data_IF_197752776702
#
_entry.id   IF_197752776702
#
_cell.length_a   1.000
_cell.length_b   1.000
_cell.length_c   1.000
_cell.angle_alpha   90.00
_cell.angle_beta   90.00
_cell.angle_gamma   90.00
#
_symmetry.space_group_name_H-M   'P 1'
#
loop_
_entity.id
_entity.type
_entity.pdbx_description
1 polymer ?
#
# COMPACT_ATOMS: atom_id res chain seq x y z
N UNK A 1 -42.03 33.40 16.44
CA UNK A 1 -40.31 32.98 15.58
C UNK A 1 -39.48 32.26 15.74
N UNK A 2 -39.26 31.32 15.68
CA UNK A 2 -40.05 30.39 14.58
C UNK A 2 -38.87 31.00 13.77
N UNK A 3 -38.14 29.63 13.39
CA UNK A 3 -37.24 29.24 11.59
C UNK A 3 -36.21 29.90 11.08
N UNK A 4 -35.18 29.69 10.66
CA UNK A 4 -34.61 28.83 10.13
C UNK A 4 -32.98 29.68 9.11
N UNK A 5 -32.29 28.21 9.02
CA UNK A 5 -31.05 27.88 7.90
C UNK A 5 -29.88 28.39 8.48
N UNK A 6 -28.93 27.48 8.00
CA UNK A 6 -28.85 26.43 7.20
C UNK A 6 -27.56 25.64 7.70
N UNK A 7 -27.24 24.29 7.44
CA UNK A 7 -26.20 23.80 6.94
C UNK A 7 -25.26 24.55 5.91
N UNK A 8 -24.18 24.78 5.26
CA UNK A 8 -23.42 24.73 4.69
C UNK A 8 -21.78 24.81 4.89
N UNK A 9 -20.70 24.53 4.50
CA UNK A 9 -20.38 23.49 4.04
C UNK A 9 -19.01 22.48 5.01
N UNK A 10 -19.21 21.38 4.59
CA UNK A 10 -18.86 20.35 3.39
C UNK A 10 -17.86 21.11 2.36
N UNK A 11 -16.99 21.51 2.37
CA UNK A 11 -15.60 21.88 1.88
C UNK A 11 -14.29 20.70 2.02
N UNK A 12 -14.07 19.87 1.09
CA UNK A 12 -12.82 19.92 0.92
C UNK A 12 -12.07 18.78 1.91
N UNK A 13 -12.79 17.55 2.00
CA UNK A 13 -11.71 16.40 2.63
C UNK A 13 -10.77 15.94 0.77
N UNK A 14 -10.90 16.62 -0.30
CA UNK A 14 -10.82 16.28 -1.44
C UNK A 14 -8.81 16.42 -2.00
N UNK A 15 -8.70 16.43 -0.93
CA UNK A 15 -6.92 16.41 -1.35
C UNK A 15 -5.71 15.90 -0.70
N UNK A 16 -6.24 14.57 0.00
CA UNK A 16 -5.66 13.49 0.85
C UNK A 16 -4.95 12.58 0.16
N UNK A 17 -4.40 12.81 -1.29
CA UNK A 17 -4.49 11.39 -1.89
C UNK A 17 -2.78 11.65 -2.90
N UNK A 18 -1.65 11.15 -2.36
CA UNK A 18 -0.52 10.49 -2.94
C UNK A 18 0.30 9.34 -2.47
N UNK A 19 0.85 8.84 -3.14
CA UNK A 19 0.53 7.67 -4.05
C UNK A 19 1.50 6.40 -3.87
N UNK A 20 0.53 5.05 -4.05
CA UNK A 20 1.21 3.59 -3.89
C UNK A 20 2.04 3.16 -4.56
N UNK A 21 2.75 4.06 -5.75
CA UNK A 21 3.35 3.62 -6.90
C UNK A 21 4.88 3.25 -7.33
N UNK A 22 5.72 3.59 -6.35
CA UNK A 22 7.22 3.74 -6.64
C UNK A 22 7.49 2.17 -6.12
N UNK A 23 7.20 1.33 -6.45
CA UNK A 23 7.81 0.15 -6.30
C UNK A 23 7.78 -0.99 -7.75
N UNK A 24 7.65 0.00 -8.84
CA UNK A 24 7.43 -0.93 -10.07
C UNK A 24 8.59 -0.44 -10.77
N UNK A 25 10.03 0.35 -10.74
CA UNK A 25 11.11 0.88 -11.38
C UNK A 25 12.14 0.12 -11.08
N UNK A 26 13.52 0.13 -11.97
CA UNK A 26 13.38 -1.21 -12.44
C UNK A 26 14.58 -2.25 -12.30
N UNK A 27 14.48 -3.63 -12.18
CA UNK A 27 15.20 -4.61 -11.63
C UNK A 27 16.84 -4.62 -12.84
N UNK A 28 17.05 -3.60 -13.13
CA UNK A 28 18.57 -3.42 -14.15
C UNK A 28 19.30 -2.45 -13.33
N UNK A 29 19.70 -2.80 -12.68
CA UNK A 29 20.81 -2.56 -11.68
C UNK A 29 22.36 -3.14 -12.86
N UNK A 30 22.49 -2.25 -13.54
CA UNK A 30 24.02 -2.28 -14.15
C UNK A 30 24.64 -1.42 -13.47
N UNK A 31 26.04 -1.39 -12.56
CA UNK A 31 26.05 -0.73 -11.55
C UNK A 31 27.15 0.66 -11.71
N UNK A 32 26.82 1.69 -12.45
CA UNK A 32 26.83 2.91 -12.12
C UNK A 32 26.02 4.06 -13.09
N UNK A 33 24.70 4.08 -12.28
CA UNK A 33 23.95 5.33 -12.46
C UNK A 33 23.43 5.93 -10.74
N UNK A 34 23.15 7.30 -10.73
CA UNK A 34 22.50 7.99 -9.67
C UNK A 34 21.10 7.47 -9.73
N UNK A 35 20.16 7.22 -8.67
CA UNK A 35 18.77 6.83 -8.74
C UNK A 35 17.98 7.50 -9.44
N UNK A 36 17.06 7.62 -10.26
CA UNK A 36 16.35 8.79 -11.40
C UNK A 36 15.78 9.58 -10.41
N UNK A 37 16.38 11.08 -10.54
CA UNK A 37 14.61 11.48 -9.59
C UNK A 37 13.61 12.11 -11.14
N UNK A 38 12.80 10.94 -11.26
CA UNK A 38 11.53 11.29 -12.02
C UNK A 38 10.55 11.89 -11.30
N UNK A 39 10.67 13.24 -11.08
CA UNK A 39 9.37 13.86 -10.77
C UNK A 39 8.40 13.94 -11.96
N UNK A 40 7.64 12.74 -11.65
CA UNK A 40 6.60 12.73 -12.42
C UNK A 40 5.46 12.61 -11.56
N UNK A 41 4.30 13.41 -11.29
CA UNK A 41 3.39 13.80 -9.91
C UNK A 41 2.38 13.35 -10.17
N UNK A 42 2.12 12.14 -10.05
CA UNK A 42 0.75 11.16 -9.65
C UNK A 42 -0.24 11.74 -8.49
N UNK A 43 -0.09 12.93 -8.76
CA UNK A 43 -1.54 13.98 -7.83
C UNK A 43 -2.82 13.79 -8.73
N UNK A 44 -2.84 13.25 -9.82
CA UNK A 44 -4.51 12.77 -10.02
C UNK A 44 -4.45 11.75 -10.54
N UNK A 45 -4.14 10.57 -10.10
CA UNK A 45 -4.44 9.00 -10.54
C UNK A 45 -5.99 8.63 -10.14
N UNK A 46 -7.08 8.95 -11.14
CA UNK A 46 -7.85 8.03 -10.80
C UNK A 46 -8.43 6.76 -10.61
N UNK A 47 -7.53 6.12 -10.83
CA UNK A 47 -7.03 4.51 -10.16
C UNK A 47 -6.87 4.67 -8.76
N UNK A 48 -6.38 5.11 -8.22
CA UNK A 48 -5.51 5.81 -6.35
C UNK A 48 -6.57 6.16 -5.89
N UNK A 49 -7.94 7.10 -6.38
CA UNK A 49 -9.31 7.96 -6.11
C UNK A 49 -9.79 6.95 -6.04
N UNK A 50 -10.05 6.35 -7.21
CA UNK A 50 -11.24 4.67 -7.00
C UNK A 50 -10.74 3.68 -6.10
N UNK A 51 -9.18 3.42 -6.11
CA UNK A 51 -8.87 2.27 -4.44
C UNK A 51 -9.20 2.83 -3.22
N UNK A 52 -9.21 4.33 -2.93
CA UNK A 52 -9.37 5.10 -1.66
C UNK A 52 -10.56 4.53 -1.20
N UNK A 53 -11.73 4.73 -2.24
CA UNK A 53 -13.38 4.58 -2.32
C UNK A 53 -13.79 3.02 -1.93
N UNK A 54 -12.73 2.36 -2.10
CA UNK A 54 -13.35 0.91 -2.04
C UNK A 54 -12.99 0.19 -1.06
N UNK A 55 -12.18 0.70 -0.29
CA UNK A 55 -12.18 -0.15 0.91
C UNK A 55 -13.14 0.35 2.15
N UNK A 56 -13.29 -0.63 3.28
CA UNK A 56 -14.14 -0.22 4.52
C UNK A 56 -13.80 1.11 5.46
N UNK A 57 -14.74 1.88 5.77
CA UNK A 57 -14.43 2.32 7.01
C UNK A 57 -13.57 2.76 7.91
N UNK A 58 -13.14 1.51 8.22
CA UNK A 58 -12.00 0.74 9.55
C UNK A 58 -10.69 1.33 8.85
N UNK A 59 -10.60 0.44 7.44
CA UNK A 59 -9.67 0.28 6.90
C UNK A 59 -8.63 2.00 6.76
N UNK A 60 -10.00 2.72 5.79
CA UNK A 60 -9.89 4.28 5.39
C UNK A 60 -9.37 5.07 6.78
N UNK A 61 -10.25 4.64 8.03
CA UNK A 61 -10.01 5.33 9.53
C UNK A 61 -8.42 4.99 9.69
N UNK A 62 -7.71 3.59 9.52
CA UNK A 62 -6.65 3.10 9.66
C UNK A 62 -5.50 4.07 9.04
N UNK A 63 -5.88 4.02 7.84
CA UNK A 63 -4.99 4.65 6.83
C UNK A 63 -4.56 6.32 7.00
N UNK A 64 -5.74 6.57 7.43
CA UNK A 64 -5.92 7.72 7.71
C UNK A 64 -5.51 8.36 8.93
N UNK A 65 -5.79 7.56 9.74
CA UNK A 65 -5.61 7.93 11.27
C UNK A 65 -5.34 9.19 12.47
N UNK A 66 -3.69 9.84 11.62
CA UNK A 66 -3.34 10.92 11.64
C UNK A 66 -2.91 11.68 11.14
N UNK A 67 -4.01 11.82 9.96
CA UNK A 67 -3.61 12.65 8.83
C UNK A 67 -3.56 13.83 9.22
N UNK A 68 -4.58 14.43 9.53
CA UNK A 68 -4.76 15.67 10.33
C UNK A 68 -3.92 16.01 11.43
N UNK A 69 -3.19 15.31 12.19
CA UNK A 69 -2.97 15.18 13.05
C UNK A 69 -1.03 15.18 13.22
N UNK A 70 -0.11 15.68 12.20
CA UNK A 70 1.12 15.87 11.47
C UNK A 70 1.59 14.05 11.18
N UNK A 71 0.68 13.20 10.68
CA UNK A 71 1.00 11.77 10.53
C UNK A 71 1.29 11.39 11.75
N UNK A 72 1.59 9.82 11.58
CA UNK A 72 1.80 8.51 12.28
C UNK A 72 3.25 8.72 12.77
N UNK A 73 3.31 8.94 13.97
CA UNK A 73 4.73 8.46 15.01
C UNK A 73 4.59 6.92 15.31
N UNK A 74 5.36 6.38 15.08
CA UNK A 74 5.99 5.00 14.99
C UNK A 74 6.50 4.62 15.88
N UNK A 75 7.83 5.29 16.80
CA UNK A 75 8.23 5.31 17.78
C UNK A 75 7.45 5.10 18.88
N UNK A 76 7.96 4.12 19.65
CA UNK A 76 6.98 3.18 20.77
C UNK A 76 6.56 3.66 21.70
N UNK A 77 5.63 3.80 21.85
CA UNK A 77 4.67 4.18 23.71
C UNK A 77 4.52 2.71 23.93
N UNK A 78 3.99 1.81 23.06
CA UNK A 78 3.46 0.89 22.96
C UNK A 78 2.75 -0.10 21.92
N UNK A 79 3.28 -1.58 21.63
CA UNK A 79 2.49 -2.19 20.31
C UNK A 79 1.09 -2.83 20.33
N UNK A 80 0.62 -2.32 21.62
CA UNK A 80 -0.91 -2.43 22.00
C UNK A 80 -1.47 -1.27 22.46
N UNK A 81 -0.88 -0.27 22.51
CA UNK A 81 -1.32 1.07 22.29
C UNK A 81 -2.03 1.48 21.29
N UNK A 82 -3.03 2.67 22.08
CA UNK A 82 -3.12 3.66 20.55
C UNK A 82 -2.09 4.52 19.69
N UNK A 83 -2.45 4.62 18.54
CA UNK A 83 -1.35 5.30 17.66
C UNK A 83 -1.45 6.48 17.83
N UNK A 84 0.04 6.65 18.29
CA UNK A 84 0.35 8.31 18.39
C UNK A 84 0.51 9.36 17.24
N UNK A 85 0.29 10.60 17.06
CA UNK A 85 0.45 11.19 16.07
C UNK A 85 1.35 12.25 16.07
N UNK A 86 2.51 12.81 15.44
CA UNK A 86 3.48 13.77 15.52
C UNK A 86 2.94 14.89 16.33
N UNK A 87 1.84 15.40 16.75
CA UNK A 87 1.26 16.28 17.12
C UNK A 87 1.16 16.09 19.02
N UNK A 88 1.46 14.75 19.29
CA UNK A 88 1.60 13.71 20.66
C UNK A 88 -0.27 13.52 21.15
N UNK A 89 -1.17 14.23 19.61
CA UNK A 89 -2.49 13.03 20.02
C UNK A 89 -2.66 11.87 19.87
N UNK A 90 -3.50 11.16 20.28
CA UNK A 90 -3.85 9.50 19.99
C UNK A 90 -4.93 9.42 19.39
N UNK A 91 -4.86 8.74 18.09
CA UNK A 91 -5.69 8.11 17.61
C UNK A 91 -6.67 7.14 18.01
N UNK A 92 -8.05 6.83 17.06
CA UNK A 92 -8.79 5.76 17.63
C UNK A 92 -8.40 4.12 16.98
N UNK A 93 -7.02 4.33 16.47
CA UNK A 93 -6.61 3.17 15.80
C UNK A 93 -5.80 2.68 16.62
N UNK A 94 -5.18 1.32 16.99
CA UNK A 94 -4.24 0.54 17.71
C UNK A 94 -2.92 0.97 16.79
N UNK A 95 -1.53 1.59 17.52
CA UNK A 95 -0.55 1.21 16.82
C UNK A 95 -0.02 -0.03 15.69
N UNK A 96 -0.42 -1.42 16.38
CA UNK A 96 -0.31 -2.72 15.57
C UNK A 96 -1.53 -2.79 14.51
N UNK A 97 -2.45 -2.22 14.46
CA UNK A 97 -3.61 -2.24 13.47
C UNK A 97 -3.13 -1.46 12.42
N UNK A 98 -2.66 0.53 12.62
CA UNK A 98 -1.87 0.99 12.12
C UNK A 98 -0.29 0.18 10.72
N UNK A 99 0.18 -0.53 11.26
CA UNK A 99 1.58 -0.90 10.91
C UNK A 99 1.11 -2.32 10.22
N UNK A 100 0.20 -3.12 10.82
CA UNK A 100 -0.68 -4.31 9.76
C UNK A 100 -1.06 -3.54 8.80
N UNK A 101 -2.45 -2.80 8.74
CA UNK A 101 -2.61 -2.52 7.66
C UNK A 101 -2.08 -1.85 6.78
N UNK A 102 -1.09 -0.38 6.81
CA UNK A 102 -0.46 -0.38 6.00
C UNK A 102 0.75 -1.21 5.24
N UNK A 103 1.19 -1.79 6.16
CA UNK A 103 2.42 -2.97 5.81
C UNK A 103 1.75 -3.92 4.94
N UNK A 104 0.70 -4.41 5.23
CA UNK A 104 -0.35 -5.35 4.30
C UNK A 104 -0.77 -4.42 2.83
N UNK A 105 -1.34 -3.35 2.42
CA UNK A 105 -1.16 -2.57 1.86
C UNK A 105 0.15 -2.02 1.08
N UNK A 106 1.03 -2.04 1.02
CA UNK A 106 2.44 -1.59 0.57
C UNK A 106 3.21 -3.07 -0.13
N UNK A 107 2.77 -4.23 0.78
CA UNK A 107 3.01 -5.46 0.38
C UNK A 107 2.11 -5.60 -0.69
N UNK A 108 0.81 -5.53 -0.62
CA UNK A 108 0.22 -5.81 -1.99
C UNK A 108 0.61 -4.84 -3.35
N UNK A 109 1.03 -3.93 -3.09
CA UNK A 109 1.41 -2.90 -4.28
C UNK A 109 2.42 -3.42 -4.57
N UNK A 110 3.20 -3.88 -3.98
CA UNK A 110 5.20 -4.97 -4.30
C UNK A 110 4.74 -6.09 -5.02
N UNK A 111 3.64 -6.83 -4.55
CA UNK A 111 3.48 -8.24 -5.25
C UNK A 111 2.62 -8.11 -6.49
N UNK A 112 1.56 -6.54 -6.77
CA UNK A 112 1.12 -6.46 -8.07
C UNK A 112 2.22 -5.83 -8.68
N UNK A 113 2.78 -5.32 -8.10
CA UNK A 113 4.05 -4.60 -9.22
C UNK A 113 5.04 -5.77 -9.50
N UNK A 114 5.60 -6.95 -8.98
CA UNK A 114 6.31 -8.22 -9.35
C UNK A 114 5.26 -9.05 -10.91
N UNK A 115 4.10 -9.08 -10.23
CA UNK A 115 3.23 -9.59 -11.61
C UNK A 115 2.96 -9.02 -12.48
N UNK A 116 2.94 -7.23 -12.61
CA UNK A 116 3.24 -6.32 -13.73
C UNK A 116 4.54 -6.62 -14.59
N UNK A 117 5.67 -6.46 -13.55
CA UNK A 117 7.11 -6.75 -13.71
C UNK A 117 7.10 -8.19 -15.07
N UNK A 118 6.41 -9.24 -14.25
CA UNK A 118 6.72 -10.57 -15.48
C UNK A 118 5.48 -10.69 -16.01
N UNK A 119 4.79 -9.82 -16.47
CA UNK A 119 4.26 -9.56 -18.11
C UNK A 119 4.42 -8.93 -18.55
N UNK A 120 5.21 -7.71 -18.45
CA UNK A 120 6.49 -7.36 -18.87
C UNK A 120 7.48 -8.00 -19.74
N UNK A 121 8.03 -8.68 -18.83
CA UNK A 121 9.03 -9.55 -18.63
C UNK A 121 9.08 -10.75 -18.55
N UNK A 122 8.42 -11.63 -19.65
CA UNK A 122 8.25 -13.31 -19.56
C UNK A 122 9.75 -13.72 -19.03
N UNK A 123 10.80 -13.35 -18.75
CA UNK A 123 11.55 -14.42 -18.98
C UNK A 123 11.74 -14.17 -17.26
N UNK A 124 11.52 -13.21 -16.73
CA UNK A 124 11.71 -13.40 -14.90
C UNK A 124 10.47 -14.31 -14.51
N UNK A 125 10.78 -15.29 -13.91
CA UNK A 125 9.98 -16.10 -13.22
C UNK A 125 9.74 -16.03 -11.46
N UNK A 126 8.80 -16.27 -10.90
CA UNK A 126 8.47 -16.06 -9.17
C UNK A 126 9.51 -16.82 -8.22
N UNK A 127 10.51 -17.26 -8.67
CA UNK A 127 11.76 -18.30 -8.54
C UNK A 127 12.86 -17.41 -8.58
N UNK A 128 12.79 -16.71 -9.97
CA UNK A 128 13.82 -15.22 -10.08
C UNK A 128 13.35 -14.26 -8.96
N UNK A 129 11.83 -13.94 -8.70
CA UNK A 129 11.41 -12.66 -7.58
C UNK A 129 12.22 -13.28 -5.44
N UNK A 130 12.03 -14.74 -6.12
CA UNK A 130 12.29 -14.94 -4.39
C UNK A 130 14.02 -14.92 -4.14
N UNK A 131 14.43 -15.15 -5.19
CA UNK A 131 16.06 -15.85 -5.54
C UNK A 131 16.76 -13.95 -5.62
N UNK A 132 15.96 -12.89 -6.57
CA UNK A 132 16.29 -12.02 -6.14
C UNK A 132 16.86 -11.37 -4.71
N UNK A 133 14.96 -11.53 -3.56
CA UNK A 133 15.24 -11.36 -2.56
C UNK A 133 15.66 -12.07 -1.18
N UNK A 134 16.16 -13.05 -1.48
CA UNK A 134 17.42 -13.91 -0.92
C UNK A 134 18.89 -12.64 -0.23
N UNK A 135 18.74 -12.25 -1.67
CA UNK A 135 20.41 -11.24 -2.33
C UNK A 135 20.04 -10.17 -1.32
N UNK A 136 21.26 -9.78 -0.32
CA UNK A 136 21.15 -9.01 0.42
C UNK A 136 21.42 -7.40 -0.72
N UNK A 137 21.97 -7.19 -2.06
CA UNK A 137 22.14 -5.89 -2.36
C UNK A 137 20.66 -5.84 -2.53
N UNK A 138 20.09 -6.51 -3.10
CA UNK A 138 18.60 -6.29 -3.74
C UNK A 138 17.89 -5.93 -2.79
N UNK A 139 17.73 -6.75 -1.29
CA UNK A 139 17.37 -6.09 -0.21
C UNK A 139 17.70 -5.06 0.46
N UNK A 140 18.62 -4.65 -0.04
CA UNK A 140 19.06 -3.34 0.27
C UNK A 140 18.27 -2.21 -0.59
N UNK A 141 18.27 -2.43 -1.91
CA UNK A 141 17.99 -1.44 -3.21
C UNK A 141 16.05 -1.62 -2.89
N UNK A 142 15.57 -2.81 -2.43
CA UNK A 142 14.09 -2.73 -2.30
C UNK A 142 13.89 -2.03 -1.36
N UNK A 143 14.59 -2.22 0.28
CA UNK A 143 14.56 -1.09 1.44
C UNK A 143 14.46 0.36 0.65
N UNK A 144 15.39 0.55 0.10
CA UNK A 144 15.35 2.02 -0.54
C UNK A 144 14.38 2.79 -1.21
N UNK A 145 13.76 1.49 -1.98
CA UNK A 145 12.75 2.06 -3.13
C UNK A 145 11.05 2.07 -1.81
N UNK A 146 10.69 1.24 -0.80
CA UNK A 146 10.12 1.34 0.45
C UNK A 146 10.10 2.68 0.99
N UNK A 147 11.39 2.46 1.73
CA UNK A 147 11.65 3.88 2.03
C UNK A 147 11.28 5.63 1.15
N UNK A 148 11.55 5.13 0.02
CA UNK A 148 11.23 6.73 -0.71
C UNK A 148 9.48 6.53 -1.07
N UNK A 149 8.89 5.61 -1.26
CA UNK A 149 7.51 5.29 -1.19
C UNK A 149 7.07 6.03 0.10
N UNK A 150 7.44 5.38 1.30
CA UNK A 150 6.88 6.29 2.49
C UNK A 150 7.25 7.33 2.76
N UNK A 151 8.61 8.20 2.34
CA UNK A 151 8.74 9.46 2.74
C UNK A 151 7.78 10.12 1.37
N UNK A 152 7.43 9.92 0.21
CA UNK A 152 6.60 10.15 -0.56
C UNK A 152 5.58 10.56 -0.62
N UNK A 153 4.92 9.59 0.19
CA UNK A 153 3.47 9.18 0.71
C UNK A 153 3.05 10.31 1.90
N UNK A 154 3.71 10.40 2.39
CA UNK A 154 3.86 11.45 3.71
C UNK A 154 2.59 10.62 4.54
N UNK A 155 3.03 9.70 4.46
CA UNK A 155 1.97 8.46 5.66
C UNK A 155 2.50 9.33 6.90
N UNK A 156 4.58 9.21 7.56
CA UNK A 156 5.14 9.72 8.40
C UNK A 156 5.85 10.91 8.29
N UNK A 157 6.20 11.52 9.18
CA UNK A 157 6.74 12.82 9.31
C UNK A 157 8.15 12.85 8.25
N UNK A 158 8.26 13.61 8.04
CA UNK A 158 9.81 13.64 6.49
C UNK A 158 11.00 13.66 7.46
N UNK A 159 10.93 13.87 8.28
CA UNK A 159 12.38 13.57 9.43
C UNK A 159 12.50 12.66 10.00
N UNK A 160 11.56 11.70 10.50
CA UNK A 160 11.11 10.71 11.39
C UNK A 160 11.64 9.31 10.89
N UNK A 161 13.07 9.96 11.01
CA UNK A 161 13.97 7.93 10.17
C UNK A 161 13.45 6.85 11.12
N UNK A 162 13.48 7.08 12.57
CA UNK A 162 13.01 5.68 13.21
C UNK A 162 11.46 5.16 12.73
N UNK A 163 10.38 6.25 12.79
CA UNK A 163 9.01 5.57 12.26
C UNK A 163 9.35 5.19 10.66
N UNK A 164 10.05 6.08 10.11
CA UNK A 164 10.09 4.90 8.44
C UNK A 164 10.85 3.63 8.43
N UNK A 165 12.11 3.73 9.60
CA UNK A 165 12.87 2.44 9.89
C UNK A 165 11.81 1.12 9.99
N UNK A 166 10.72 1.49 11.18
CA UNK A 166 10.45 0.75 11.61
C UNK A 166 8.79 0.37 10.63
N UNK A 167 8.72 1.02 9.70
CA UNK A 167 7.53 0.91 8.65
C UNK A 167 8.10 -0.05 7.26
N UNK A 168 9.00 0.59 6.99
CA UNK A 168 9.65 0.10 6.19
C UNK A 168 9.77 -1.59 6.91
N UNK A 169 10.72 -1.67 7.61
CA UNK A 169 10.81 -3.18 8.03
C UNK A 169 9.86 -3.83 8.06
N UNK A 170 8.45 -3.37 8.31
CA UNK A 170 7.34 -4.02 8.74
C UNK A 170 7.11 -4.75 7.12
N UNK A 171 7.36 -3.45 6.20
CA UNK A 171 6.46 -3.97 5.16
C UNK A 171 7.80 -5.26 4.42
N UNK A 172 8.64 -5.14 4.49
CA UNK A 172 10.19 -6.04 4.13
C UNK A 172 9.72 -7.69 4.75
N UNK A 173 9.18 -7.37 6.16
CA UNK A 173 9.09 -8.59 6.56
C UNK A 173 7.60 -9.26 5.85
N UNK A 174 6.91 -8.61 5.76
CA UNK A 174 5.60 -9.20 4.99
C UNK A 174 5.82 -9.58 3.79
N UNK A 175 6.51 -8.79 2.97
CA UNK A 175 7.18 -9.29 1.77
C UNK A 175 7.97 -10.50 1.13
N UNK A 176 9.02 -11.14 2.46
CA UNK A 176 9.91 -11.81 2.82
C UNK A 176 8.89 -13.05 3.10
N UNK A 177 8.13 -12.92 4.05
CA UNK A 177 7.17 -14.24 4.49
C UNK A 177 6.07 -14.43 3.35
N UNK A 178 5.83 -13.61 2.69
CA UNK A 178 5.03 -14.01 1.68
C UNK A 178 5.74 -14.78 0.58
N UNK A 179 7.00 -14.63 0.25
CA UNK A 179 7.41 -14.72 -0.97
C UNK A 179 8.45 -16.62 -0.15
N UNK A 180 8.50 -16.87 0.70
CA UNK A 180 8.18 -18.07 1.13
C UNK A 180 7.69 -19.28 0.49
N UNK A 181 6.29 -18.69 -0.13
CA UNK A 181 5.43 -19.45 -0.93
C UNK A 181 5.60 -19.40 -2.61
N UNK A 182 6.69 -19.62 -2.87
CA UNK A 182 7.09 -19.73 -4.65
C UNK A 182 5.60 -19.53 -5.54
N UNK A 183 4.60 -20.00 -5.25
CA UNK A 183 3.59 -19.90 -5.77
C UNK A 183 2.55 -18.72 -6.04
N UNK A 184 3.19 -18.35 -4.32
CA UNK A 184 1.99 -16.64 -3.91
C UNK A 184 1.98 -16.09 -5.54
N UNK A 185 3.02 -15.78 -6.00
CA UNK A 185 2.78 -14.62 -7.13
C UNK A 185 2.24 -15.07 -8.03
N UNK A 186 1.95 -16.27 -8.58
CA UNK A 186 1.10 -17.04 -9.32
C UNK A 186 -0.58 -16.64 -8.98
N UNK A 187 -0.92 -17.37 -7.53
CA UNK A 187 -1.92 -17.40 -6.81
C UNK A 187 -2.46 -15.96 -6.32
N UNK A 188 -1.73 -14.71 -6.25
CA UNK A 188 -2.27 -13.97 -5.84
C UNK A 188 -3.26 -13.47 -5.71
N UNK A 189 -3.82 -12.99 -6.89
CA UNK A 189 -5.40 -12.43 -7.37
C UNK A 189 -6.67 -13.87 -7.33
N UNK A 190 -5.86 -14.86 -6.24
CA UNK A 190 -6.70 -16.50 -6.07
C UNK A 190 -7.37 -17.00 -7.48
N UNK A 191 -8.32 -17.99 -7.40
CA UNK A 191 -8.62 -18.42 -8.73
C UNK A 191 -10.26 -17.10 -9.11
N UNK A 192 -10.51 -17.58 -10.40
CA UNK A 192 -11.65 -16.35 -10.63
C UNK A 192 -12.77 -16.14 -10.02
N UNK A 193 -13.36 -17.21 -9.22
CA UNK A 193 -14.27 -17.25 -8.68
C UNK A 193 -14.05 -16.56 -7.07
N UNK A 194 -12.58 -16.55 -6.47
CA UNK A 194 -12.32 -15.68 -5.96
C UNK A 194 -12.29 -14.61 -5.83
N UNK A 195 -11.58 -13.78 -6.93
CA UNK A 195 -11.49 -12.47 -7.70
C UNK A 195 -12.90 -11.97 -7.48
N UNK A 196 -13.74 -12.58 -8.14
CA UNK A 196 -15.11 -11.85 -8.34
C UNK A 196 -15.94 -11.79 -7.07
N UNK A 197 -15.65 -12.74 -6.43
CA UNK A 197 -16.68 -12.14 -4.77
C UNK A 197 -15.59 -11.44 -4.16
N UNK A 198 -14.49 -11.19 -4.14
CA UNK A 198 -13.82 -10.36 -3.42
C UNK A 198 -14.04 -8.67 -3.97
N UNK A 199 -14.17 -8.66 -5.43
CA UNK A 199 -14.50 -7.26 -6.09
C UNK A 199 -15.70 -7.08 -5.55
N UNK A 200 -16.97 -7.96 -5.46
CA UNK A 200 -17.95 -7.73 -5.00
C UNK A 200 -18.69 -7.91 -3.71
N UNK A 201 -17.26 -7.73 -2.55
CA UNK A 201 -17.34 -7.75 -1.34
C UNK A 201 -16.06 -6.82 -0.77
N UNK A 202 -15.29 -6.86 -1.01
CA UNK A 202 -14.18 -6.23 -0.47
C UNK A 202 -13.90 -4.75 -1.19
N UNK A 203 -14.08 -4.89 -2.58
CA UNK A 203 -13.56 -4.01 -3.38
C UNK A 203 -14.75 -2.95 -3.74
N UNK A 204 -15.77 -3.27 -2.96
CA UNK A 204 -16.98 -3.04 -4.03
C UNK A 204 -17.94 -1.87 -2.46
N UNK A 205 -18.09 0.05 -2.95
CA UNK A 205 -17.76 0.89 -2.17
C UNK A 205 -19.17 0.87 -1.43
N UNK A 206 -18.98 0.77 0.23
CA UNK A 206 -18.37 0.75 1.12
C UNK A 206 -17.88 -1.04 1.50
N UNK A 207 -16.38 -1.17 1.04
CA UNK A 207 -15.74 -2.36 1.00
C UNK A 207 -16.36 -3.22 2.75
N UNK A 208 -16.18 -4.51 2.90
CA UNK A 208 -15.98 -4.94 3.77
C UNK A 208 -14.81 -4.83 4.61
N UNK A 209 -14.57 -5.08 5.80
CA UNK A 209 -13.39 -5.37 6.98
C UNK A 209 -13.05 -6.64 6.56
N UNK A 210 -10.97 -6.92 6.70
CA UNK A 210 -10.41 -7.74 6.23
C UNK A 210 -10.91 -9.11 6.99
N UNK A 211 -11.29 -9.40 8.48
CA UNK A 211 -11.65 -10.05 9.13
C UNK A 211 -13.25 -10.82 9.01
N UNK A 212 -14.23 -10.02 8.03
CA UNK A 212 -15.44 -10.69 7.46
C UNK A 212 -14.84 -10.87 5.74
N UNK A 213 -14.17 -10.16 5.50
CA UNK A 213 -13.54 -10.78 4.00
C UNK A 213 -12.62 -12.33 4.02
N UNK A 214 -11.94 -12.31 4.92
CA UNK A 214 -11.12 -13.72 5.20
C UNK A 214 -12.65 -14.87 5.65
N UNK A 215 -13.35 -14.54 6.17
CA UNK A 215 -14.52 -15.68 6.57
C UNK A 215 -15.43 -15.74 5.19
N UNK A 216 -15.57 -15.20 4.43
CA UNK A 216 -16.19 -15.54 3.57
C UNK A 216 -14.92 -16.30 2.49
N UNK A 217 -14.12 -15.51 1.78
CA UNK A 217 -13.00 -15.92 0.61
C UNK A 217 -11.34 -16.26 1.49
N UNK A 218 -10.82 -17.74 1.50
CA UNK A 218 -9.88 -18.32 1.78
C UNK A 218 -8.78 -17.63 1.46
N UNK A 219 -8.41 -16.05 1.45
CA UNK A 219 -7.36 -15.35 0.95
C UNK A 219 -7.04 -14.71 2.13
N UNK A 220 -5.49 -14.48 2.17
CA UNK A 220 -4.87 -13.21 3.03
C UNK A 220 -5.26 -11.89 2.69
N UNK A 221 -4.60 -10.65 3.99
CA UNK A 221 -5.11 -9.87 3.78
C UNK A 221 -4.63 -8.60 2.65
N UNK A 222 -2.86 -9.68 1.97
CA UNK A 222 -2.35 -9.04 1.21
C UNK A 222 -3.03 -9.63 -0.20
N UNK A 223 -3.75 -10.79 -0.31
CA UNK A 223 -4.32 -11.10 -1.35
C UNK A 223 -5.67 -10.19 -1.91
N UNK A 224 -6.28 -9.43 -0.80
CA UNK A 224 -7.45 -8.93 -0.95
C UNK A 224 -7.38 -7.72 -1.15
N UNK A 225 -6.35 -7.06 -0.71
CA UNK A 225 -5.53 -5.55 -1.00
C UNK A 225 -4.93 -6.02 -2.52
N UNK A 226 -4.07 -6.56 -3.16
CA UNK A 226 -4.14 -6.90 -4.20
C UNK A 226 -4.88 -7.12 -5.55
N UNK A 227 -6.21 -7.69 -4.79
CA UNK A 227 -7.51 -7.90 -5.90
C UNK A 227 -7.62 -6.11 -6.20
N UNK A 228 -8.12 -5.22 -5.22
CA UNK A 228 -8.71 -4.04 -5.13
C UNK A 228 -7.68 -3.16 -5.73
N UNK A 229 -6.56 -3.46 -5.90
CA UNK A 229 -5.18 -2.62 -6.43
C UNK A 229 -5.47 -2.52 -7.82
N UNK A 230 -5.58 -4.38 -8.19
CA UNK A 230 -5.60 -4.79 -9.81
C UNK A 230 -7.08 -4.15 -10.39
N UNK A 231 -8.18 -4.57 -9.36
CA UNK A 231 -9.63 -4.42 -10.15
C UNK A 231 -9.73 -2.65 -9.84
N UNK A 232 -9.16 -1.60 -9.51
CA UNK A 232 -8.90 0.01 -9.45
C UNK A 232 -8.70 0.38 -10.75
N UNK A 233 -7.82 -0.59 -11.42
CA UNK A 233 -7.09 0.20 -12.59
C UNK A 233 -5.46 0.52 -12.00
N UNK A 234 -5.11 0.50 -11.07
CA UNK A 234 -3.79 1.06 -10.38
C UNK A 234 -2.68 0.17 -11.33
N UNK A 235 -3.04 -0.83 -11.25
CA UNK A 235 -1.91 -2.17 -11.95
C UNK A 235 -1.60 -1.76 -13.65
N UNK A 236 -2.77 -1.24 -14.19
CA UNK A 236 -2.86 -0.61 -15.89
C UNK A 236 -2.02 0.70 -15.74
N UNK A 237 -2.02 1.19 -14.76
CA UNK A 237 -1.31 2.66 -14.73
C UNK A 237 0.23 2.08 -14.70
N UNK A 238 0.66 1.61 -13.70
CA UNK A 238 1.94 0.76 -13.28
C UNK A 238 2.55 0.22 -15.03
N UNK A 239 1.61 -0.30 -15.29
CA UNK A 239 1.98 -1.38 -16.67
C UNK A 239 2.15 0.06 -17.74
N UNK A 240 1.57 1.31 -17.72
CA UNK A 240 1.77 2.20 -19.01
C UNK A 240 3.16 2.45 -18.50
N UNK A 241 3.34 2.93 -17.24
CA UNK A 241 4.36 4.17 -16.57
C UNK A 241 5.66 3.23 -16.95
N UNK A 242 5.70 1.78 -16.89
CA UNK A 242 7.07 1.10 -17.28
C UNK A 242 6.90 1.11 -18.31
N UNK A 243 6.26 0.65 -19.85
CA UNK A 243 6.22 0.93 -20.91
C UNK A 243 6.66 2.61 -21.74
N UNK A 244 6.56 3.33 -20.79
CA UNK A 244 6.87 4.75 -21.49
C UNK A 244 8.72 5.02 -21.28
N UNK A 245 9.36 4.47 -20.22
CA UNK A 245 10.35 4.84 -19.21
C UNK A 245 11.76 3.91 -20.44
#
# INVERSE_FOLDING_TARGET
MSHVYSLHLLGSVATALPILLTIALPLTAAPSASPPTTEAPLTESSSIDRLSTMFSSDIQNTLYACFEHGRADLVLESPDGLLVCADGTHATVTHRAYINTVSDVFAASAMVGFQVAMQLYPQITPQMVTLFLENPETIGVMRQMIEATVIQNAFLPGEATQSTDILVDAVMNRIQTTLQDESYLLNLLGTPAQYEQVVASFCTAPGMSVEEATAIVPLDSIQLYAICIQESGLAGEMLQLMNEG
#
